data_IF_726225313035
#
_entry.id   IF_726225313035
#
_cell.length_a   1.000
_cell.length_b   1.000
_cell.length_c   1.000
_cell.angle_alpha   90.00
_cell.angle_beta   90.00
_cell.angle_gamma   90.00
#
_symmetry.space_group_name_H-M   'P 1'
#
loop_
_entity.id
_entity.type
_entity.pdbx_description
1 polymer ?
#
# COMPACT_ATOMS: atom_id res chain seq x y z
N UNK A 1 -47.77 -21.64 -3.72
CA UNK A 1 -46.94 -20.97 -2.37
C UNK A 1 -45.92 -20.73 -2.30
N UNK A 2 -45.10 -19.39 -1.84
CA UNK A 2 -44.46 -18.68 -2.75
C UNK A 2 -42.70 -19.45 -1.91
N UNK A 3 -41.78 -19.10 -2.93
CA UNK A 3 -40.30 -19.19 -2.93
C UNK A 3 -39.91 -18.31 -1.98
N UNK A 4 -38.76 -18.47 -1.23
CA UNK A 4 -37.69 -17.38 -0.67
C UNK A 4 -36.30 -17.64 -0.92
N UNK A 5 -36.13 -17.46 -1.86
CA UNK A 5 -34.56 -17.64 -2.33
C UNK A 5 -34.04 -15.99 -1.49
N UNK A 6 -33.07 -16.20 -0.71
CA UNK A 6 -32.37 -15.16 0.25
C UNK A 6 -31.45 -14.51 -0.29
N UNK A 7 -31.74 -13.18 -1.37
CA UNK A 7 -30.98 -12.16 -1.91
C UNK A 7 -29.40 -11.99 -0.94
N UNK A 8 -28.51 -12.45 -1.95
CA UNK A 8 -27.23 -12.19 -1.39
C UNK A 8 -26.52 -11.03 -2.04
N UNK A 9 -27.58 -10.05 -2.78
CA UNK A 9 -26.98 -9.13 -3.57
C UNK A 9 -26.27 -7.54 -3.16
N UNK A 10 -25.93 -7.56 -1.55
CA UNK A 10 -25.72 -6.05 -0.72
C UNK A 10 -24.30 -6.06 -0.93
N UNK A 11 -23.46 -6.62 -1.35
CA UNK A 11 -21.86 -5.97 -1.49
C UNK A 11 -21.58 -4.83 -3.30
N UNK A 12 -22.49 -5.00 -4.06
CA UNK A 12 -21.85 -5.02 -5.97
C UNK A 12 -22.31 -2.66 -5.72
N UNK A 13 -22.57 -2.31 -5.01
CA UNK A 13 -22.83 -1.18 -4.97
C UNK A 13 -22.35 -0.03 -4.94
N UNK A 14 -21.50 0.30 -3.53
CA UNK A 14 -20.85 0.80 -3.00
C UNK A 14 -19.16 1.26 -3.59
N UNK A 15 -18.76 0.02 -4.72
CA UNK A 15 -17.48 -0.26 -5.00
C UNK A 15 -17.58 1.18 -6.32
N UNK A 16 -18.43 1.52 -6.75
CA UNK A 16 -18.95 2.17 -8.19
C UNK A 16 -18.50 3.74 -7.95
N UNK A 17 -18.15 3.94 -6.72
CA UNK A 17 -18.06 5.49 -6.39
C UNK A 17 -16.48 5.59 -6.63
N UNK A 18 -16.39 5.07 -5.47
CA UNK A 18 -14.28 5.37 -4.71
C UNK A 18 -13.60 4.58 -5.94
N UNK A 19 -13.13 5.70 -6.52
CA UNK A 19 -11.73 5.59 -7.51
C UNK A 19 -11.07 5.13 -7.38
N UNK A 20 -9.87 3.83 -7.54
CA UNK A 20 -8.68 3.59 -8.02
C UNK A 20 -8.13 4.71 -8.40
N UNK A 21 -6.35 4.93 -7.38
CA UNK A 21 -5.31 6.32 -7.99
C UNK A 21 -4.48 5.13 -8.38
N UNK A 22 -3.48 5.53 -9.52
CA UNK A 22 -2.33 4.67 -9.19
C UNK A 22 -0.91 4.76 -8.60
N UNK A 23 -0.81 4.14 -7.62
CA UNK A 23 0.17 4.48 -7.09
C UNK A 23 1.98 3.43 -7.33
N UNK A 24 2.76 4.43 -6.56
CA UNK A 24 3.93 3.98 -6.44
C UNK A 24 4.77 3.32 -5.63
N UNK A 25 5.43 3.06 -4.92
CA UNK A 25 6.55 3.18 -4.01
C UNK A 25 7.14 3.71 -3.99
N UNK A 26 6.96 5.18 -3.15
CA UNK A 26 8.00 6.23 -3.54
C UNK A 26 9.64 5.86 -2.76
N UNK A 27 9.23 5.74 -1.61
CA UNK A 27 10.57 5.11 -0.43
C UNK A 27 10.30 4.29 0.75
N UNK A 28 10.99 3.83 1.37
CA UNK A 28 11.07 3.75 2.73
C UNK A 28 12.31 4.76 3.99
N UNK A 29 11.57 5.36 5.12
CA UNK A 29 12.14 5.78 6.33
C UNK A 29 11.94 5.36 7.34
N UNK A 30 12.84 6.26 8.37
CA UNK A 30 12.58 6.01 9.78
C UNK A 30 11.90 7.03 10.50
N UNK A 31 11.00 6.89 10.86
CA UNK A 31 10.71 7.64 12.01
C UNK A 31 11.51 8.20 13.12
N UNK A 32 11.73 9.72 12.90
CA UNK A 32 12.82 10.07 13.89
C UNK A 32 12.76 9.97 15.29
N UNK A 33 11.67 9.41 16.09
CA UNK A 33 11.63 9.20 17.76
C UNK A 33 11.47 8.08 17.63
N UNK A 34 10.23 7.37 17.16
CA UNK A 34 10.19 5.79 17.43
C UNK A 34 10.65 4.82 16.99
N UNK A 35 12.04 5.58 15.77
CA UNK A 35 12.54 4.88 14.98
C UNK A 35 11.51 3.53 14.64
N UNK A 36 10.28 3.85 13.90
CA UNK A 36 9.62 2.81 13.36
C UNK A 36 9.64 3.16 11.74
N UNK A 37 9.61 1.87 10.87
CA UNK A 37 9.63 2.39 9.46
C UNK A 37 8.45 2.67 9.18
N UNK A 38 8.60 3.25 7.76
CA UNK A 38 7.52 3.91 6.72
C UNK A 38 7.79 4.07 5.75
N UNK A 39 6.74 3.08 5.39
CA UNK A 39 6.64 3.31 3.23
C UNK A 39 5.60 4.44 2.79
N UNK A 40 6.21 5.33 2.20
CA UNK A 40 5.84 6.58 1.66
C UNK A 40 5.04 5.72 0.19
N UNK A 41 3.85 5.88 0.18
CA UNK A 41 3.21 5.78 -1.52
C UNK A 41 3.00 7.24 -2.37
N UNK A 42 3.93 7.13 -3.39
CA UNK A 42 3.21 8.10 -4.16
C UNK A 42 2.31 8.07 -4.58
N UNK A 43 1.01 8.74 -5.07
CA UNK A 43 -0.07 8.81 -6.00
C UNK A 43 -0.13 9.70 -7.03
N UNK A 44 -0.43 9.37 -8.34
CA UNK A 44 -0.60 9.57 -9.63
C UNK A 44 -1.88 10.05 -10.29
N UNK A 45 -2.56 11.30 -9.79
CA UNK A 45 -4.19 11.95 -9.98
C UNK A 45 -3.54 12.63 -10.88
N UNK A 46 -4.48 12.09 -12.07
CA UNK A 46 -5.10 12.83 -13.08
C UNK A 46 -4.86 14.16 -13.44
N UNK A 47 -5.25 14.96 -12.43
CA UNK A 47 -5.29 16.33 -12.51
C UNK A 47 -5.34 16.97 -11.17
N UNK A 48 -3.84 16.82 -10.38
CA UNK A 48 -3.30 17.51 -9.43
C UNK A 48 -2.03 17.82 -9.97
N UNK A 49 -1.81 19.50 -9.46
CA UNK A 49 -0.76 20.03 -10.11
C UNK A 49 0.46 19.61 -9.21
N UNK A 50 0.29 18.58 -7.71
CA UNK A 50 1.76 17.81 -7.09
C UNK A 50 1.33 16.94 -7.15
N UNK A 51 2.45 15.85 -6.96
CA UNK A 51 1.66 14.18 -6.56
C UNK A 51 1.85 14.07 -5.18
N UNK A 52 0.57 13.87 -4.73
CA UNK A 52 0.43 13.91 -3.68
C UNK A 52 0.60 11.96 -2.46
N UNK A 53 1.11 12.31 -1.24
CA UNK A 53 1.50 11.54 -0.64
C UNK A 53 1.20 10.30 0.35
N UNK A 54 1.12 8.77 0.47
CA UNK A 54 0.77 8.28 1.82
C UNK A 54 1.36 7.44 2.61
N UNK A 55 1.80 8.09 3.49
CA UNK A 55 2.43 7.34 4.59
C UNK A 55 1.65 6.16 4.76
N UNK A 56 2.48 5.07 5.51
CA UNK A 56 2.48 3.84 6.26
C UNK A 56 3.46 2.82 6.96
N UNK A 57 2.94 3.40 8.46
CA UNK A 57 3.57 2.76 9.08
C UNK A 57 4.15 1.31 8.84
N UNK A 58 5.33 0.23 9.26
CA UNK A 58 5.33 -0.90 8.85
C UNK A 58 6.42 -1.51 9.90
N UNK A 59 6.78 -2.76 10.03
CA UNK A 59 7.36 -3.38 11.04
C UNK A 59 8.45 -3.00 10.21
N UNK A 60 9.70 -3.37 11.00
CA UNK A 60 10.82 -3.88 10.29
C UNK A 60 11.47 -4.72 9.69
N UNK A 61 10.46 -5.69 9.70
CA UNK A 61 10.94 -6.93 8.72
C UNK A 61 10.10 -6.74 7.85
N UNK A 62 8.46 -6.17 7.65
CA UNK A 62 8.33 -5.47 6.21
C UNK A 62 8.95 -5.08 5.41
N UNK A 63 9.39 -3.59 6.40
CA UNK A 63 10.51 -2.76 5.56
C UNK A 63 11.51 -3.13 4.40
N UNK A 64 12.31 -4.16 5.26
CA UNK A 64 13.19 -5.07 4.66
C UNK A 64 12.60 -5.92 3.84
N UNK A 65 11.76 -6.32 3.77
CA UNK A 65 11.13 -7.31 2.36
C UNK A 65 10.72 -5.93 1.63
N UNK A 66 10.19 -4.88 1.53
CA UNK A 66 10.34 -4.21 0.75
C UNK A 66 11.11 -3.95 -0.29
N UNK A 67 12.39 -3.16 0.53
CA UNK A 67 13.14 -3.04 0.04
C UNK A 67 14.18 -3.05 -0.88
N UNK A 68 14.19 -4.89 -0.47
CA UNK A 68 14.83 -5.82 -1.42
C UNK A 68 14.40 -6.11 -2.39
N UNK A 69 12.84 -5.87 -2.37
CA UNK A 69 11.95 -5.85 -3.90
C UNK A 69 12.45 -4.74 -4.52
N UNK A 70 12.30 -3.55 -4.15
CA UNK A 70 12.75 -2.08 -4.86
C UNK A 70 14.22 -2.07 -5.48
N UNK A 71 15.33 -2.72 -4.96
CA UNK A 71 16.44 -3.13 -4.97
C UNK A 71 16.84 -4.04 -6.19
N UNK A 72 16.09 -5.25 -6.64
CA UNK A 72 15.77 -5.97 -7.88
C UNK A 72 16.79 -7.19 -7.82
N UNK A 73 17.24 -6.94 -6.10
CA UNK A 73 18.41 -8.40 -6.12
C UNK A 73 18.04 -9.51 -5.34
N UNK A 74 18.68 -10.20 -6.17
CA UNK A 74 18.42 -11.67 -6.13
C UNK A 74 19.11 -12.28 -4.70
N UNK A 75 18.25 -12.55 -3.67
CA UNK A 75 18.83 -13.17 -2.30
C UNK A 75 19.59 -14.57 -2.56
N UNK A 76 19.51 -15.20 -3.90
CA UNK A 76 20.16 -16.34 -4.14
C UNK A 76 19.21 -17.49 -3.67
N UNK A 77 18.06 -17.52 -2.72
CA UNK A 77 16.70 -18.36 -2.52
C UNK A 77 15.82 -17.41 -1.79
N UNK A 78 14.61 -18.14 -2.29
CA UNK A 78 13.32 -17.29 -2.56
C UNK A 78 13.24 -16.86 -1.23
N UNK A 79 12.52 -16.02 -0.77
CA UNK A 79 12.16 -15.27 0.22
C UNK A 79 10.63 -15.68 0.43
N UNK A 80 9.87 -15.26 1.65
CA UNK A 80 8.47 -14.91 1.83
C UNK A 80 8.08 -14.64 0.70
N UNK A 81 7.97 -13.59 0.73
CA UNK A 81 7.16 -13.19 -0.88
C UNK A 81 7.51 -13.71 -2.10
N UNK A 82 8.43 -14.10 -2.66
CA UNK A 82 8.80 -14.75 -3.73
C UNK A 82 8.10 -16.09 -3.58
N UNK A 83 8.02 -16.94 -2.55
CA UNK A 83 7.68 -18.13 -2.26
C UNK A 83 6.22 -17.73 -2.54
N UNK A 84 5.44 -17.33 -1.83
CA UNK A 84 4.08 -16.80 -2.42
C UNK A 84 4.07 -16.95 -3.51
N UNK A 85 4.62 -15.99 -4.15
CA UNK A 85 4.69 -15.69 -5.47
C UNK A 85 4.71 -16.74 -6.82
N UNK A 86 5.85 -17.77 -6.58
CA UNK A 86 6.12 -18.89 -6.89
C UNK A 86 5.02 -19.90 -6.67
N UNK A 87 4.48 -19.96 -5.42
CA UNK A 87 3.24 -20.81 -5.50
C UNK A 87 1.68 -20.40 -5.71
N UNK A 88 1.44 -19.43 -5.84
CA UNK A 88 0.54 -18.84 -7.20
C UNK A 88 0.75 -19.19 -8.52
N UNK A 89 1.76 -18.55 -8.91
CA UNK A 89 2.14 -19.17 -10.03
C UNK A 89 1.89 -20.78 -10.28
N UNK A 90 2.39 -21.36 -9.76
CA UNK A 90 2.46 -22.87 -9.88
C UNK A 90 0.63 -23.38 -9.58
N UNK A 91 -0.08 -22.91 -8.44
CA UNK A 91 -1.92 -22.84 -8.88
C UNK A 91 -2.04 -22.42 -10.02
N UNK A 92 -1.82 -21.32 -10.83
CA UNK A 92 -2.03 -20.70 -11.68
C UNK A 92 -3.24 -19.77 -11.34
N UNK A 93 -3.08 -19.11 -10.34
CA UNK A 93 -3.52 -17.49 -10.16
C UNK A 93 -2.39 -16.56 -10.12
N UNK A 94 -2.79 -15.79 -11.21
CA UNK A 94 -1.83 -14.58 -11.07
C UNK A 94 -1.93 -12.88 -10.32
N UNK A 95 -1.11 -12.17 -9.97
CA UNK A 95 -1.51 -10.89 -9.25
C UNK A 95 -2.06 -10.20 -10.16
N UNK A 96 -2.77 -9.33 -10.30
CA UNK A 96 -4.04 -8.22 -11.07
C UNK A 96 -2.81 -7.03 -11.13
N UNK A 97 -3.08 -7.37 -9.06
CA UNK A 97 -3.25 -5.69 -8.56
C UNK A 97 -3.05 -5.45 -7.29
N UNK A 98 -2.47 -4.86 -6.67
CA UNK A 98 -2.52 -4.71 -4.96
C UNK A 98 -3.48 -2.98 -5.20
N UNK A 99 -4.52 -3.42 -3.94
CA UNK A 99 -5.26 -2.06 -3.86
C UNK A 99 -5.24 -1.49 -2.12
N UNK A 100 -5.24 -0.48 -1.82
CA UNK A 100 -4.91 -0.29 -0.57
C UNK A 100 -6.15 0.37 -0.39
N UNK A 101 -7.17 -0.45 0.03
CA UNK A 101 -8.35 0.06 0.16
C UNK A 101 -9.70 0.34 1.24
N UNK A 102 -9.03 0.56 2.25
CA UNK A 102 -9.60 1.13 3.36
C UNK A 102 -8.69 1.74 4.79
N UNK A 103 -9.18 2.15 5.55
CA UNK A 103 -8.49 2.70 6.69
C UNK A 103 -9.42 3.03 8.09
N UNK A 104 -9.26 1.62 9.02
CA UNK A 104 -9.96 1.28 9.97
C UNK A 104 -9.84 1.59 11.11
N UNK A 105 -9.85 2.88 11.96
CA UNK A 105 -9.31 3.15 12.82
C UNK A 105 -7.85 3.99 12.47
N UNK A 106 -7.05 3.60 13.17
CA UNK A 106 -5.59 3.76 12.58
C UNK A 106 -4.65 2.17 11.94
N UNK A 107 -5.56 1.15 10.88
CA UNK A 107 -5.04 0.50 10.68
C UNK A 107 -5.42 0.58 8.67
N UNK A 108 -4.54 0.62 8.36
CA UNK A 108 -4.81 0.56 6.82
C UNK A 108 -5.14 -1.03 6.22
N UNK A 109 -6.09 -1.18 5.32
CA UNK A 109 -6.25 -2.34 4.89
C UNK A 109 -6.26 -2.78 3.51
N UNK A 110 -5.35 -3.53 2.60
CA UNK A 110 -4.88 -3.80 1.40
C UNK A 110 -5.97 -5.14 0.90
N UNK A 111 -6.00 -5.18 -0.22
CA UNK A 111 -6.33 -6.52 -0.88
C UNK A 111 -5.43 -6.62 -2.11
N UNK A 112 -5.16 -8.06 -2.66
CA UNK A 112 -4.42 -8.59 -3.79
C UNK A 112 -5.44 -9.03 -4.35
N UNK A 113 -5.68 -8.27 -5.40
CA UNK A 113 -6.65 -9.04 -6.62
C UNK A 113 -5.84 -10.09 -7.27
N UNK A 114 -6.71 -11.12 -7.60
CA UNK A 114 -5.71 -12.39 -8.10
C UNK A 114 -6.68 -12.91 -9.47
N UNK A 115 -6.15 -13.33 -10.46
CA UNK A 115 -7.47 -14.18 -11.68
C UNK A 115 -6.40 -15.86 -11.93
N UNK A 116 -7.63 -16.75 -11.32
CA UNK A 116 -7.35 -17.66 -11.83
C UNK A 116 -7.26 -18.16 -13.42
N UNK A 117 -7.00 -19.36 -13.84
CA UNK A 117 -6.81 -20.03 -15.21
C UNK A 117 -8.26 -20.09 -15.29
N UNK A 118 -9.29 -19.86 -14.77
CA UNK A 118 -10.61 -20.37 -15.22
C UNK A 118 -11.50 -18.87 -15.59
N UNK A 119 -11.04 -17.59 -15.12
CA UNK A 119 -10.52 -16.43 -15.31
C UNK A 119 -10.98 -15.84 -14.48
N UNK A 120 -11.38 -16.91 -13.25
CA UNK A 120 -12.46 -16.13 -11.81
C UNK A 120 -11.56 -15.11 -11.05
N UNK A 121 -12.05 -14.02 -10.90
CA UNK A 121 -11.51 -13.30 -10.04
C UNK A 121 -11.48 -13.85 -8.28
N UNK A 122 -10.34 -13.58 -7.66
CA UNK A 122 -10.30 -13.76 -6.40
C UNK A 122 -10.00 -12.59 -5.29
N UNK A 123 -10.19 -11.70 -4.31
CA UNK A 123 -9.67 -10.95 -3.77
C UNK A 123 -8.94 -11.81 -2.01
N UNK A 124 -7.72 -11.76 -1.61
CA UNK A 124 -6.98 -11.79 -1.06
C UNK A 124 -6.69 -10.76 -0.31
N UNK A 125 -7.30 -11.07 1.59
CA UNK A 125 -7.35 -9.91 2.26
C UNK A 125 -6.05 -9.82 2.39
N UNK A 126 -4.75 -8.74 2.63
CA UNK A 126 -3.73 -8.39 2.86
C UNK A 126 -3.48 -7.33 3.78
N UNK A 127 -2.34 -7.54 4.89
CA UNK A 127 -1.51 -5.87 5.46
C UNK A 127 -1.22 -5.35 3.73
N UNK A 128 -1.18 -3.53 4.12
CA UNK A 128 -1.03 -2.97 3.05
C UNK A 128 1.02 -3.63 2.58
N UNK A 129 1.95 -3.74 3.86
CA UNK A 129 2.98 -4.07 3.74
C UNK A 129 3.42 -5.35 2.84
N UNK A 130 2.64 -6.48 3.06
CA UNK A 130 2.29 -7.73 2.18
C UNK A 130 2.15 -7.86 0.82
N UNK A 131 0.63 -6.32 0.41
CA UNK A 131 0.63 -6.53 -0.81
C UNK A 131 0.99 -5.67 -1.41
N UNK A 132 2.32 -4.95 -0.91
CA UNK A 132 3.20 -4.22 -1.82
C UNK A 132 4.48 -4.77 -1.70
N UNK A 133 4.74 -5.41 -1.22
CA UNK A 133 5.96 -6.70 -1.13
C UNK A 133 5.44 -7.50 -2.16
N UNK A 134 4.17 -8.34 -1.84
CA UNK A 134 3.92 -8.85 -3.32
C UNK A 134 3.87 -8.51 -4.49
N UNK A 135 3.55 -7.19 -4.69
CA UNK A 135 3.11 -6.45 -6.07
C UNK A 135 4.52 -5.99 -6.38
N UNK A 136 5.58 -5.75 -5.98
CA UNK A 136 6.64 -5.27 -6.46
C UNK A 136 7.49 -6.66 -7.38
N UNK A 137 7.55 -7.51 -6.59
CA UNK A 137 8.01 -8.89 -6.97
C UNK A 137 7.30 -9.59 -8.21
N UNK A 138 5.73 -9.39 -8.34
CA UNK A 138 4.84 -10.06 -9.81
C UNK A 138 5.23 -8.86 -10.77
N UNK A 139 5.39 -7.61 -10.68
CA UNK A 139 5.57 -6.69 -11.50
C UNK A 139 3.99 -5.95 -11.60
N UNK A 140 2.82 -6.34 -10.69
CA UNK A 140 1.61 -5.81 -10.62
C UNK A 140 1.71 -4.40 -10.11
N UNK A 141 0.40 -3.84 -10.81
CA UNK A 141 0.33 -2.08 -10.27
C UNK A 141 -0.47 -2.50 -8.86
N UNK A 142 -0.05 -0.94 -8.44
CA UNK A 142 -0.37 -0.57 -7.31
C UNK A 142 -1.13 0.29 -7.02
N UNK A 143 -2.81 0.41 -6.46
CA UNK A 143 -3.74 1.35 -6.14
C UNK A 143 -4.21 1.75 -4.62
N UNK A 144 -3.99 3.05 -4.53
CA UNK A 144 -4.88 3.14 -3.04
C UNK A 144 -6.48 3.79 -3.70
N UNK A 145 -7.20 3.50 -3.01
CA UNK A 145 -8.99 4.21 -2.97
C UNK A 145 -8.76 5.79 -2.95
N UNK A 146 -9.47 6.86 -3.35
CA UNK A 146 -9.45 8.06 -3.31
C UNK A 146 -10.16 8.20 -2.05
N UNK A 147 -10.93 6.86 -1.40
CA UNK A 147 -11.69 7.86 0.17
C UNK A 147 -10.33 7.47 1.15
N UNK A 148 -9.41 6.33 0.87
CA UNK A 148 -8.08 6.29 1.77
C UNK A 148 -7.28 7.76 1.82
N UNK A 149 -6.86 8.29 0.43
CA UNK A 149 -6.54 8.79 0.35
C UNK A 149 -6.65 10.46 0.91
N UNK A 150 -7.96 10.62 0.65
CA UNK A 150 -8.92 11.92 1.26
C UNK A 150 -8.23 11.79 3.09
N UNK A 151 -8.93 10.34 3.27
CA UNK A 151 -8.40 9.97 4.59
C UNK A 151 -7.17 10.50 5.03
N UNK A 152 -6.05 9.83 4.69
CA UNK A 152 -4.53 10.26 4.80
C UNK A 152 -4.02 11.25 4.73
N UNK A 153 -4.85 12.34 3.87
CA UNK A 153 -4.73 14.02 3.94
C UNK A 153 -5.17 14.39 5.03
N UNK A 154 -6.19 14.18 5.92
CA UNK A 154 -7.07 14.65 6.90
C UNK A 154 -6.27 14.68 8.47
N UNK A 155 -5.99 12.80 8.12
CA UNK A 155 -4.82 12.25 9.58
C UNK A 155 -3.61 12.98 9.50
N UNK A 156 -3.04 13.51 8.11
CA UNK A 156 -1.45 14.49 8.56
C UNK A 156 -1.67 15.98 8.93
N UNK A 157 -2.60 17.11 8.25
CA UNK A 157 -3.66 17.94 8.82
C UNK A 157 -3.67 17.86 10.45
N UNK A 158 -4.64 16.73 11.09
CA UNK A 158 -5.15 17.35 12.59
C UNK A 158 -4.15 16.70 13.11
N UNK A 159 -2.79 15.87 12.52
CA UNK A 159 -1.48 16.15 13.49
C UNK A 159 -0.55 17.21 13.94
N UNK A 160 -1.17 18.19 13.16
CA UNK A 160 -0.69 19.26 13.09
C UNK A 160 -1.22 20.43 14.07
N UNK A 161 -2.69 20.14 14.25
CA UNK A 161 -3.43 21.13 14.74
C UNK A 161 -3.06 21.20 16.55
N UNK A 162 -2.65 19.83 16.70
CA UNK A 162 -1.91 19.50 18.70
C UNK A 162 -3.42 18.91 19.39
N UNK A 163 -4.56 18.35 18.57
CA UNK A 163 -5.48 17.75 19.15
C UNK A 163 -5.32 16.30 20.16
N UNK A 164 -4.61 15.79 19.43
CA UNK A 164 -4.75 14.35 20.36
C UNK A 164 -3.12 14.38 20.50
N UNK A 165 -2.82 13.27 22.15
CA UNK A 165 -1.58 13.35 22.49
C UNK A 165 -0.74 12.14 21.72
N UNK A 166 0.91 13.14 22.35
CA UNK A 166 1.96 13.32 20.87
C UNK A 166 2.01 11.61 20.65
N UNK A 167 2.02 11.41 19.32
CA UNK A 167 2.50 9.88 19.06
C UNK A 167 3.55 11.16 17.86
N UNK A 168 4.73 10.88 18.17
CA UNK A 168 5.64 12.32 17.56
C UNK A 168 6.14 11.92 16.36
N UNK A 169 5.03 12.64 15.16
CA UNK A 169 4.99 12.86 14.18
C UNK A 169 5.99 13.70 13.04
N UNK A 170 6.73 13.85 12.05
CA UNK A 170 7.11 14.24 11.24
C UNK A 170 6.09 15.83 10.95
N UNK A 171 6.74 17.19 11.11
CA UNK A 171 6.05 18.27 10.82
C UNK A 171 6.08 18.38 9.59
N UNK A 172 4.65 18.92 8.54
CA UNK A 172 4.61 18.75 7.08
C UNK A 172 5.78 19.35 6.38
N UNK A 173 6.11 20.29 6.77
CA UNK A 173 7.24 21.21 6.38
C UNK A 173 8.46 20.73 6.28
N UNK A 174 8.50 20.07 7.61
CA UNK A 174 9.77 18.98 7.05
C UNK A 174 9.77 17.55 6.23
N UNK A 175 8.50 16.86 6.07
CA UNK A 175 8.18 16.20 5.21
C UNK A 175 8.33 16.64 3.51
N UNK A 176 7.75 17.46 3.51
CA UNK A 176 7.79 18.61 2.04
C UNK A 176 8.99 18.93 1.69
N UNK A 177 10.19 19.68 2.61
CA UNK A 177 11.66 19.95 2.09
C UNK A 177 12.11 18.34 2.39
N UNK A 178 12.15 17.46 3.17
CA UNK A 178 12.74 16.09 2.55
C UNK A 178 11.72 15.54 1.54
N UNK A 179 10.58 15.46 1.31
CA UNK A 179 9.75 14.79 0.02
C UNK A 179 10.67 15.66 -1.47
N UNK A 180 11.24 16.82 -0.94
CA UNK A 180 11.56 17.50 -2.16
C UNK A 180 12.84 17.55 -2.27
N UNK A 181 13.65 16.92 -1.36
CA UNK A 181 15.33 16.78 -1.44
C UNK A 181 15.62 15.35 -1.04
N UNK A 182 14.52 14.23 -1.77
CA UNK A 182 15.09 12.91 -1.96
C UNK A 182 15.02 12.85 -3.52
N UNK A 183 16.41 12.86 -3.45
CA UNK A 183 16.87 12.26 -4.84
C UNK A 183 16.39 11.02 -5.39
N UNK A 184 16.05 10.35 -6.62
CA UNK A 184 15.32 9.25 -6.83
C UNK A 184 16.54 8.06 -6.78
N UNK A 185 17.95 8.66 -6.62
CA UNK A 185 18.86 7.32 -6.66
C UNK A 185 19.50 7.40 -5.11
N UNK A 186 19.13 8.24 -4.21
CA UNK A 186 19.24 7.95 -2.52
C UNK A 186 18.63 6.97 -2.26
N UNK A 187 17.41 6.89 -2.44
CA UNK A 187 16.55 5.66 -2.15
C UNK A 187 16.36 4.47 -1.83
N UNK A 188 17.56 4.17 -2.58
CA UNK A 188 18.52 2.70 -2.55
C UNK A 188 19.30 2.09 -1.31
N UNK A 189 19.41 3.24 -0.60
CA UNK A 189 20.38 2.59 0.83
C UNK A 189 19.55 2.62 2.14
N UNK A 190 18.99 1.98 2.24
CA UNK A 190 18.14 1.40 3.78
C UNK A 190 19.54 0.66 4.40
N UNK A 191 20.03 1.31 4.94
CA UNK A 191 21.39 0.34 5.60
C UNK A 191 20.68 0.01 7.17
N UNK A 192 20.51 -1.62 7.08
CA UNK A 192 20.39 -1.99 8.38
C UNK A 192 20.88 -2.34 9.48
#
# INVERSE_FOLDING_TARGET
MATEGGDSGATVREDAVDRKIPAEVHGLMMEPNSNQPIVILRLHEKNASESSVVPIWIGIFEAGAIQLAIEGKDPGRPMTHDLLKNALDLVGAEVIEVVVRAIEGNTFLAVVELVERSGEHRLLDARPSDAIALALRAGAPLFVRQSVADLARVKQTAKEEGTEAPTAGMDEEKMKEWLEELDPKALGKYEM
#
